data_IF_813352478742
#
_entry.id   IF_813352478742
#
_cell.length_a   1.000
_cell.length_b   1.000
_cell.length_c   1.000
_cell.angle_alpha   90.00
_cell.angle_beta   90.00
_cell.angle_gamma   90.00
#
_symmetry.space_group_name_H-M   'P 1'
#
loop_
_entity.id
_entity.type
_entity.pdbx_description
1 polymer ?
#
# COMPACT_ATOMS: atom_id res chain seq x y z
N UNK A 1 -25.14 -8.87 -8.36
CA UNK A 1 -23.76 -9.12 -7.18
C UNK A 1 -23.35 -10.33 -7.81
N UNK A 2 -22.62 -10.49 -8.13
CA UNK A 2 -21.69 -11.88 -8.43
C UNK A 2 -21.39 -12.34 -7.06
N UNK A 3 -21.69 -13.41 -6.70
CA UNK A 3 -21.17 -13.47 -4.83
C UNK A 3 -19.83 -13.65 -4.64
N UNK A 4 -18.97 -13.78 -5.95
CA UNK A 4 -17.39 -12.89 -5.41
C UNK A 4 -17.14 -11.79 -5.30
N UNK A 5 -17.63 -10.93 -5.39
CA UNK A 5 -17.65 -9.33 -5.08
C UNK A 5 -18.20 -9.10 -3.67
N UNK A 6 -18.89 -9.99 -3.55
CA UNK A 6 -19.35 -9.76 -2.34
C UNK A 6 -18.35 -10.33 -1.29
N UNK A 7 -17.75 -11.22 -0.98
CA UNK A 7 -16.74 -12.21 -0.55
C UNK A 7 -15.46 -11.74 -0.98
N UNK A 8 -15.32 -10.65 -1.78
CA UNK A 8 -13.80 -9.82 -2.02
C UNK A 8 -13.86 -8.58 -1.08
N UNK A 9 -15.16 -8.26 -1.08
CA UNK A 9 -15.21 -6.92 0.18
C UNK A 9 -15.44 -6.86 1.54
N UNK A 10 -15.90 -8.48 1.89
CA UNK A 10 -15.66 -8.92 3.20
C UNK A 10 -14.01 -9.38 3.86
N UNK A 11 -13.19 -9.74 2.66
CA UNK A 11 -11.68 -9.95 3.09
C UNK A 11 -11.47 -8.55 3.12
N UNK A 12 -11.52 -7.25 2.31
CA UNK A 12 -10.89 -6.37 2.39
C UNK A 12 -11.34 -5.48 3.05
N UNK A 13 -12.56 -5.41 3.84
CA UNK A 13 -13.09 -5.08 5.31
C UNK A 13 -12.30 -5.59 6.45
N UNK A 14 -11.95 -6.88 6.37
CA UNK A 14 -11.19 -7.72 7.16
C UNK A 14 -9.40 -7.61 7.26
N UNK A 15 -8.88 -6.74 5.55
CA UNK A 15 -7.32 -6.39 5.70
C UNK A 15 -6.93 -7.90 5.23
N UNK A 16 -7.96 -8.90 4.73
CA UNK A 16 -7.09 -10.10 4.41
C UNK A 16 -7.45 -10.36 2.86
N UNK A 17 -7.98 -8.92 2.07
CA UNK A 17 -7.71 -9.44 0.91
C UNK A 17 -6.49 -8.96 0.07
N UNK A 18 -5.77 -9.77 -0.40
CA UNK A 18 -4.49 -9.57 -1.10
C UNK A 18 -4.99 -9.03 -3.11
N UNK A 19 -5.13 -8.36 -3.16
CA UNK A 19 -5.94 -8.29 -4.62
C UNK A 19 -4.43 -8.77 -5.36
N UNK A 20 -4.51 -9.50 -6.60
CA UNK A 20 -4.23 -10.07 -7.32
C UNK A 20 -3.06 -8.82 -7.96
N UNK A 21 -1.85 -8.98 -8.22
CA UNK A 21 -0.84 -8.24 -8.79
C UNK A 21 -1.75 -7.87 -10.15
N UNK A 22 -1.88 -6.58 -10.39
CA UNK A 22 -2.43 -5.77 -11.60
C UNK A 22 -1.40 -6.46 -12.97
N UNK A 23 -0.22 -6.67 -12.76
CA UNK A 23 0.86 -7.09 -13.67
C UNK A 23 0.98 -8.61 -13.11
N UNK A 24 0.58 -10.17 -13.04
CA UNK A 24 0.86 -11.16 -11.74
C UNK A 24 2.23 -11.56 -12.70
N UNK A 25 2.62 -11.24 -13.89
CA UNK A 25 3.74 -12.13 -14.45
C UNK A 25 4.98 -11.29 -14.43
N UNK A 26 5.27 -9.61 -14.39
CA UNK A 26 5.94 -8.19 -13.86
C UNK A 26 6.01 -9.26 -12.52
N UNK A 27 5.54 -9.07 -11.25
CA UNK A 27 5.24 -9.71 -10.09
C UNK A 27 6.30 -10.77 -9.87
N UNK A 28 5.82 -11.80 -10.49
CA UNK A 28 6.78 -12.86 -11.00
C UNK A 28 8.04 -12.97 -10.90
N UNK A 29 7.88 -12.75 -11.98
CA UNK A 29 9.30 -12.40 -12.91
C UNK A 29 10.04 -11.31 -11.56
N UNK A 30 9.97 -10.14 -11.51
CA UNK A 30 10.62 -9.40 -10.07
C UNK A 30 10.98 -9.95 -9.10
N UNK A 31 10.31 -11.32 -7.89
CA UNK A 31 10.01 -11.64 -6.88
C UNK A 31 11.00 -12.92 -7.24
N UNK A 32 11.24 -13.64 -8.57
CA UNK A 32 12.36 -14.70 -8.98
C UNK A 32 13.38 -14.01 -8.85
N UNK A 33 13.93 -12.64 -9.72
CA UNK A 33 15.26 -11.98 -9.62
C UNK A 33 15.46 -11.47 -8.41
N UNK A 34 14.99 -10.94 -7.81
CA UNK A 34 15.07 -10.59 -6.24
C UNK A 34 15.69 -11.52 -5.20
N UNK A 35 15.03 -12.54 -5.39
CA UNK A 35 15.37 -14.01 -4.50
C UNK A 35 16.77 -14.39 -5.08
N UNK A 36 17.18 -14.49 -6.32
CA UNK A 36 18.44 -14.63 -6.72
C UNK A 36 19.47 -13.90 -6.35
N UNK A 37 19.14 -12.29 -6.16
CA UNK A 37 20.21 -11.32 -6.35
C UNK A 37 20.60 -12.00 -4.42
N UNK A 38 19.48 -11.86 -3.85
CA UNK A 38 19.99 -12.12 -2.03
C UNK A 38 20.85 -13.35 -1.83
N UNK A 39 20.51 -14.48 -2.94
CA UNK A 39 21.12 -15.96 -2.57
C UNK A 39 22.00 -15.65 -2.90
N UNK A 40 22.61 -15.07 -3.93
CA UNK A 40 23.89 -14.50 -4.48
C UNK A 40 24.71 -13.46 -3.16
N UNK A 41 23.85 -12.79 -2.48
CA UNK A 41 24.25 -11.96 -1.13
C UNK A 41 24.46 -10.91 -1.96
N UNK A 42 24.01 -10.41 -3.04
CA UNK A 42 24.44 -9.12 -3.49
C UNK A 42 23.95 -7.73 -2.68
N UNK A 43 22.85 -8.10 -1.68
CA UNK A 43 22.61 -6.86 -0.61
C UNK A 43 23.76 -7.13 0.55
N UNK A 44 24.61 -8.13 0.74
CA UNK A 44 25.55 -7.88 1.78
C UNK A 44 26.39 -7.07 1.75
N UNK A 45 26.91 -6.72 0.76
CA UNK A 45 27.46 -5.48 0.90
C UNK A 45 26.57 -3.61 1.27
N UNK A 46 25.62 -3.88 1.50
CA UNK A 46 24.53 -2.83 2.15
C UNK A 46 24.76 -2.88 3.34
N UNK A 47 26.04 -2.75 4.40
CA UNK A 47 26.10 -2.38 5.82
C UNK A 47 25.35 -1.25 6.78
N UNK A 48 24.24 -0.54 5.94
CA UNK A 48 23.00 0.49 6.48
C UNK A 48 21.59 0.00 5.80
N UNK A 49 20.39 0.66 6.36
CA UNK A 49 19.25 -0.01 6.04
C UNK A 49 18.91 1.15 5.00
N UNK A 50 19.55 2.13 4.61
CA UNK A 50 19.47 2.76 3.64
C UNK A 50 20.16 2.34 2.52
N UNK A 51 21.21 1.75 2.88
CA UNK A 51 21.57 1.30 1.50
C UNK A 51 21.16 0.25 0.95
N UNK A 52 20.72 -0.53 2.19
CA UNK A 52 19.80 -1.95 1.46
C UNK A 52 18.64 -1.52 0.68
N UNK A 53 17.87 -0.67 0.92
CA UNK A 53 17.10 0.88 0.56
C UNK A 53 16.91 0.79 -0.95
N UNK A 54 17.95 1.46 -0.85
CA UNK A 54 18.36 2.58 -1.99
C UNK A 54 18.65 0.99 -3.39
N UNK A 55 19.72 -0.17 -2.36
CA UNK A 55 20.12 -1.39 -3.42
C UNK A 55 19.18 -2.02 -3.99
N UNK A 56 18.18 -2.24 -3.34
CA UNK A 56 16.38 -2.81 -3.78
C UNK A 56 15.65 -2.10 -4.59
N UNK A 57 15.56 -0.32 -4.48
CA UNK A 57 14.81 0.11 -5.57
C UNK A 57 15.40 0.54 -6.68
N UNK A 58 17.10 0.09 -6.71
CA UNK A 58 17.77 0.45 -8.13
C UNK A 58 16.97 -1.22 -8.82
N UNK A 59 16.64 -2.44 -7.87
CA UNK A 59 16.86 -3.22 -8.31
C UNK A 59 15.30 -3.61 -9.07
N UNK A 60 14.34 -3.34 -7.98
CA UNK A 60 12.96 -2.76 -8.46
C UNK A 60 12.72 -2.38 -9.66
N UNK A 61 13.47 -0.87 -9.77
CA UNK A 61 13.36 -0.20 -10.96
C UNK A 61 14.26 -0.91 -12.44
N UNK A 62 14.96 -1.51 -12.26
CA UNK A 62 16.14 -2.07 -13.14
C UNK A 62 14.89 -3.63 -14.00
N UNK A 63 14.25 -4.29 -12.71
CA UNK A 63 13.23 -5.76 -13.31
C UNK A 63 12.59 -4.94 -13.51
N UNK A 64 11.39 -4.68 -12.86
CA UNK A 64 10.26 -4.29 -12.81
C UNK A 64 9.80 -3.25 -13.81
N UNK A 65 10.99 -2.51 -14.38
CA UNK A 65 10.63 -1.48 -15.86
C UNK A 65 9.84 -0.54 -14.85
N UNK A 66 9.92 -0.13 -13.90
CA UNK A 66 8.78 1.07 -13.43
C UNK A 66 9.81 1.86 -12.29
N UNK A 67 10.04 3.08 -12.84
CA UNK A 67 10.77 3.99 -11.93
C UNK A 67 10.20 4.88 -10.74
N UNK A 68 8.60 4.44 -10.52
CA UNK A 68 7.71 4.86 -9.44
C UNK A 68 7.91 3.86 -8.51
N UNK A 69 8.35 2.78 -8.35
CA UNK A 69 8.84 1.75 -7.58
C UNK A 69 9.87 2.37 -6.92
N UNK A 70 9.81 2.43 -5.10
CA UNK A 70 11.04 2.62 -4.66
C UNK A 70 10.93 2.24 -3.00
N UNK A 71 11.47 2.09 -2.79
CA UNK A 71 11.96 1.57 -1.19
C UNK A 71 12.79 2.41 -0.37
N UNK A 72 12.03 3.17 0.65
CA UNK A 72 12.69 4.37 1.66
C UNK A 72 12.82 3.33 3.16
N UNK A 73 13.91 3.32 3.31
CA UNK A 73 14.24 3.09 4.97
C UNK A 73 13.41 4.65 6.07
N UNK A 74 12.31 4.96 6.56
CA UNK A 74 11.86 5.79 7.42
C UNK A 74 11.86 5.05 8.10
N UNK A 75 12.52 5.35 9.61
CA UNK A 75 12.71 4.82 11.10
C UNK A 75 11.96 6.45 10.97
N UNK A 76 10.89 5.79 12.25
CA UNK A 76 9.73 6.45 12.81
C UNK A 76 8.28 6.94 11.81
N UNK A 77 8.48 6.19 10.94
CA UNK A 77 7.45 6.32 10.23
C UNK A 77 5.84 5.87 11.20
N UNK A 78 4.81 6.62 11.08
CA UNK A 78 3.74 6.20 12.16
C UNK A 78 3.42 5.00 11.54
N UNK A 79 3.18 3.58 11.79
CA UNK A 79 2.49 2.49 11.65
C UNK A 79 1.07 2.86 11.17
N UNK A 80 0.01 2.57 10.03
CA UNK A 80 -0.94 2.95 9.72
C UNK A 80 -1.67 2.64 10.80
N UNK A 81 -2.78 3.37 10.98
CA UNK A 81 -3.74 3.31 12.31
C UNK A 81 -4.10 1.84 11.74
N UNK A 82 -4.19 1.14 13.26
CA UNK A 82 -4.66 -0.15 13.51
C UNK A 82 -6.00 0.01 13.00
N UNK A 83 -6.62 -1.10 12.10
CA UNK A 83 -7.46 -1.37 11.41
C UNK A 83 -8.87 -0.86 12.20
N UNK A 84 -8.74 -1.04 13.47
CA UNK A 84 -9.99 -0.64 14.63
C UNK A 84 -9.73 0.75 14.87
N UNK A 85 -8.83 1.57 14.61
CA UNK A 85 -8.44 3.44 14.54
C UNK A 85 -9.62 3.78 13.47
N UNK A 86 -9.41 2.63 12.11
CA UNK A 86 -9.84 3.37 10.92
C UNK A 86 -11.86 2.80 11.20
N UNK A 87 -11.86 1.93 11.63
CA UNK A 87 -13.53 1.69 12.33
C UNK A 87 -13.90 3.00 12.64
N UNK A 88 -13.06 3.15 13.74
CA UNK A 88 -13.42 4.50 14.70
C UNK A 88 -13.30 6.12 13.98
N UNK A 89 -12.59 6.55 13.05
CA UNK A 89 -12.66 7.22 12.07
C UNK A 89 -13.41 7.14 11.36
N UNK A 90 -14.27 6.56 10.60
CA UNK A 90 -15.38 6.39 9.59
C UNK A 90 -16.66 6.30 10.40
N UNK A 91 -16.46 6.25 11.84
CA UNK A 91 -17.49 5.97 12.48
C UNK A 91 -18.24 7.48 13.13
N UNK A 92 -16.98 8.14 13.59
CA UNK A 92 -16.97 9.62 13.57
C UNK A 92 -17.04 10.37 12.55
N UNK A 93 -16.10 10.03 11.40
CA UNK A 93 -16.72 11.11 9.80
C UNK A 93 -18.66 10.99 9.68
N UNK A 94 -19.06 9.53 9.84
CA UNK A 94 -20.15 9.74 9.95
C UNK A 94 -21.26 10.37 10.74
N UNK A 95 -20.83 10.34 12.10
CA UNK A 95 -21.51 10.98 13.28
C UNK A 95 -20.88 12.35 13.00
N UNK A 96 -20.19 13.04 12.54
CA UNK A 96 -19.87 14.25 11.77
C UNK A 96 -20.36 15.12 10.43
N UNK A 97 -20.96 13.86 9.56
CA UNK A 97 -21.33 14.27 8.53
C UNK A 97 -22.91 14.95 8.79
N UNK A 98 -23.74 14.61 8.93
CA UNK A 98 -24.79 15.32 9.45
C UNK A 98 -24.76 16.85 10.33
N UNK A 99 -24.15 17.10 11.01
CA UNK A 99 -23.22 18.85 11.72
C UNK A 99 -22.99 19.12 10.23
N UNK A 100 -22.34 18.90 9.40
CA UNK A 100 -21.59 19.59 8.93
C UNK A 100 -23.14 20.00 7.32
N UNK A 101 -23.77 19.38 7.02
CA UNK A 101 -25.12 19.52 6.29
C UNK A 101 -25.50 20.10 6.47
N UNK A 102 -25.80 20.87 8.23
CA UNK A 102 -26.05 22.01 8.65
C UNK A 102 -25.83 23.30 8.98
N UNK A 103 -24.58 22.71 8.30
CA UNK A 103 -23.65 24.50 8.13
C UNK A 103 -23.52 24.71 6.67
N UNK A 104 -23.78 23.68 5.97
CA UNK A 104 -23.34 24.34 4.72
C UNK A 104 -24.01 25.58 4.34
N UNK A 105 -23.38 26.53 4.49
CA UNK A 105 -23.90 28.13 4.61
C UNK A 105 -24.15 28.62 3.23
N UNK A 106 -25.17 28.41 2.35
CA UNK A 106 -25.27 29.26 0.77
C UNK A 106 -23.67 29.23 -0.01
N UNK A 107 -23.93 28.22 -0.93
CA UNK A 107 -23.48 28.46 -2.42
C UNK A 107 -24.82 28.44 -3.51
N UNK A 108 -25.67 29.29 -3.36
CA UNK A 108 -26.41 30.06 -4.40
C UNK A 108 -25.87 29.82 -5.78
N UNK A 109 -25.86 28.73 -7.01
CA UNK A 109 -25.89 29.05 -8.11
C UNK A 109 -26.63 30.05 -8.80
N UNK A 110 -26.17 30.76 -9.22
CA UNK A 110 -26.64 31.90 -10.22
C UNK A 110 -26.43 31.41 -11.42
#
# INVERSE_FOLDING_TARGET
>A
MRSEEARSLLLAQRGEYDPPPRFPDVATRTAAALAAKDAHGDYRRANTMTAFAEALSMDLESIGKDRHLRVNFAPGFPLAPRQEDKVALVKHIAELRPAMASESFGISRT
#
